data_IF_641618627552
#
_entry.id   IF_641618627552
#
_cell.length_a   1.000
_cell.length_b   1.000
_cell.length_c   1.000
_cell.angle_alpha   90.00
_cell.angle_beta   90.00
_cell.angle_gamma   90.00
#
_symmetry.space_group_name_H-M   'P 1'
#
loop_
_entity.id
_entity.type
_entity.pdbx_description
1 polymer ?
#
# COMPACT_ATOMS: atom_id res chain seq x y z
N UNK A 1 -13.55 -17.21 -24.42
CA UNK A 1 -13.08 -15.11 -24.20
C UNK A 1 -13.53 -14.92 -22.44
N UNK A 2 -12.77 -13.96 -22.72
CA UNK A 2 -12.19 -13.73 -21.04
C UNK A 2 -13.20 -13.80 -19.93
N UNK A 3 -13.76 -13.95 -18.80
CA UNK A 3 -14.41 -13.40 -17.78
C UNK A 3 -13.95 -12.26 -17.16
N UNK A 4 -14.76 -11.13 -17.23
CA UNK A 4 -15.03 -9.81 -16.85
C UNK A 4 -15.35 -10.32 -15.24
N UNK A 5 -14.19 -10.08 -14.28
CA UNK A 5 -14.48 -10.13 -12.63
C UNK A 5 -13.96 -8.77 -12.28
N UNK A 6 -14.66 -7.98 -11.71
CA UNK A 6 -14.49 -7.11 -10.68
C UNK A 6 -13.65 -5.98 -10.22
N UNK A 7 -13.68 -5.45 -11.67
CA UNK A 7 -13.20 -4.22 -11.54
C UNK A 7 -13.60 -3.01 -10.75
N UNK A 8 -12.86 -2.84 -9.67
CA UNK A 8 -13.32 -1.40 -8.70
C UNK A 8 -13.37 -0.26 -9.43
N UNK A 9 -14.28 0.33 -9.99
CA UNK A 9 -14.53 1.57 -11.00
C UNK A 9 -14.35 2.50 -10.18
N UNK A 10 -13.16 3.16 -9.87
CA UNK A 10 -12.39 4.56 -9.60
C UNK A 10 -13.55 5.88 -9.85
N UNK A 11 -14.68 6.08 -9.87
CA UNK A 11 -15.26 6.65 -11.07
C UNK A 11 -16.59 7.34 -10.70
N UNK A 12 -16.19 8.29 -10.06
CA UNK A 12 -17.11 9.89 -10.73
C UNK A 12 -15.99 11.46 -9.91
N UNK A 13 -14.88 10.77 -9.14
CA UNK A 13 -13.84 11.56 -8.87
C UNK A 13 -12.84 11.08 -9.19
N UNK A 14 -11.46 10.90 -9.51
CA UNK A 14 -10.36 9.66 -9.41
C UNK A 14 -9.66 10.05 -7.84
N UNK A 15 -9.18 8.38 -7.69
CA UNK A 15 -8.40 8.51 -6.27
C UNK A 15 -7.32 9.81 -6.51
N UNK A 16 -6.31 10.23 -7.34
CA UNK A 16 -5.56 10.30 -7.59
C UNK A 16 -6.31 12.34 -7.70
N UNK A 17 -7.34 12.50 -8.19
CA UNK A 17 -8.20 13.65 -8.31
C UNK A 17 -7.87 14.62 -6.65
N UNK A 18 -8.58 13.72 -5.82
CA UNK A 18 -9.21 13.44 -4.70
C UNK A 18 -7.76 14.09 -4.21
N UNK A 19 -6.93 12.78 -4.12
CA UNK A 19 -5.21 13.30 -3.68
C UNK A 19 -4.60 14.60 -3.73
N UNK A 20 -4.65 15.09 -5.11
CA UNK A 20 -4.13 16.22 -5.78
C UNK A 20 -4.87 17.70 -4.91
N UNK A 21 -6.24 17.42 -4.83
CA UNK A 21 -7.08 18.24 -4.08
C UNK A 21 -6.77 18.60 -2.96
N UNK A 22 -6.70 17.10 -1.83
CA UNK A 22 -6.28 17.48 -0.39
C UNK A 22 -5.05 17.57 0.11
N UNK A 23 -3.92 17.17 -0.80
CA UNK A 23 -2.12 17.60 -0.86
C UNK A 23 -2.61 18.97 -0.36
N UNK A 24 -3.20 19.82 -0.89
CA UNK A 24 -3.20 21.27 -0.31
C UNK A 24 -3.16 21.47 1.25
N UNK A 25 -3.89 20.47 2.08
CA UNK A 25 -4.43 21.19 3.41
C UNK A 25 -3.93 19.55 4.09
N UNK A 26 -2.78 18.96 4.01
CA UNK A 26 -1.47 18.01 4.77
C UNK A 26 -0.66 18.16 4.15
N UNK A 27 0.45 17.20 5.01
CA UNK A 27 1.75 17.03 4.84
C UNK A 27 2.04 15.74 4.24
N UNK A 28 1.22 14.72 4.15
CA UNK A 28 1.04 13.30 3.89
C UNK A 28 -0.35 13.02 3.93
N UNK A 29 -0.52 11.29 2.65
CA UNK A 29 -1.29 10.26 3.61
C UNK A 29 -1.22 9.09 3.90
N UNK A 30 -2.06 8.88 4.66
CA UNK A 30 -2.35 7.47 5.16
C UNK A 30 -3.85 6.71 4.26
N UNK A 31 -3.27 5.30 3.28
CA UNK A 31 -4.41 5.17 2.48
C UNK A 31 -4.66 3.86 2.79
N UNK A 32 -5.36 3.01 3.36
CA UNK A 32 -5.96 2.40 3.86
C UNK A 32 -7.24 1.51 2.82
N UNK A 33 -6.51 0.46 2.57
CA UNK A 33 -7.28 -0.61 1.17
C UNK A 33 -8.27 -1.41 1.92
N UNK A 34 -9.22 -0.55 2.38
CA UNK A 34 -10.74 -1.20 3.05
C UNK A 34 -11.24 -2.18 2.23
N UNK A 35 -10.83 -3.70 2.47
CA UNK A 35 -12.53 -4.69 1.67
C UNK A 35 -12.97 -4.75 2.40
N UNK A 36 -13.88 -4.61 1.37
CA UNK A 36 -15.91 -5.02 1.25
C UNK A 36 -15.33 -6.20 1.72
N UNK A 37 -16.05 -7.27 2.45
CA UNK A 37 -15.72 -8.54 2.82
C UNK A 37 -15.25 -9.34 3.30
N UNK A 38 -14.17 -8.89 3.77
CA UNK A 38 -13.36 -9.89 4.43
C UNK A 38 -12.29 -11.01 3.44
N UNK A 39 -12.12 -10.92 2.48
CA UNK A 39 -11.46 -11.46 1.63
C UNK A 39 -10.36 -10.84 2.18
N UNK A 40 -9.47 -11.34 3.26
CA UNK A 40 -8.31 -11.55 3.39
C UNK A 40 -7.25 -11.93 2.03
N UNK A 41 -7.05 -10.99 0.93
CA UNK A 41 -6.81 -11.21 -0.34
C UNK A 41 -5.16 -11.15 -0.02
N UNK A 42 -4.75 -10.07 0.52
CA UNK A 42 -3.15 -9.57 0.43
C UNK A 42 -3.26 -7.81 -0.15
N UNK A 43 -2.13 -7.65 -0.51
CA UNK A 43 -1.84 -6.41 -1.33
C UNK A 43 -2.80 -6.33 -2.10
N UNK A 44 -3.72 -4.91 -2.73
CA UNK A 44 -4.39 -4.43 -3.44
C UNK A 44 -3.69 -3.47 -4.40
N UNK A 45 -2.50 -4.39 -5.43
CA UNK A 45 -2.23 -4.42 -6.50
C UNK A 45 -2.18 -3.23 -7.11
N UNK A 46 -3.53 -3.17 -7.80
CA UNK A 46 -3.81 -2.15 -9.04
C UNK A 46 -4.36 -0.72 -8.31
N UNK A 47 -4.47 -0.37 -6.94
CA UNK A 47 -4.59 0.67 -5.97
C UNK A 47 -3.37 1.21 -5.74
N UNK A 48 -2.08 -0.24 -5.12
CA UNK A 48 -0.61 0.89 -5.48
C UNK A 48 -0.16 0.96 -6.34
N UNK A 49 -0.05 0.37 -8.01
CA UNK A 49 0.30 1.24 -9.08
C UNK A 49 -0.06 2.49 -9.23
N UNK A 50 -1.71 2.63 -9.07
CA UNK A 50 -2.55 3.85 -8.95
C UNK A 50 -1.57 4.85 -8.15
N UNK A 51 -1.21 4.72 -7.47
CA UNK A 51 -1.01 5.65 -6.06
C UNK A 51 0.61 5.93 -6.23
N UNK A 52 0.93 4.76 -7.10
CA UNK A 52 2.82 4.97 -7.55
C UNK A 52 2.58 5.75 -8.83
N UNK A 53 1.59 6.61 -9.04
CA UNK A 53 1.70 7.82 -10.39
C UNK A 53 1.29 9.16 -9.40
N UNK A 54 1.66 9.29 -8.46
CA UNK A 54 1.60 10.16 -7.57
C UNK A 54 2.85 10.77 -6.98
N UNK A 55 3.22 12.17 -6.70
CA UNK A 55 4.73 12.57 -7.06
C UNK A 55 4.49 13.76 -6.27
N UNK A 56 3.43 14.21 -5.60
CA UNK A 56 3.36 15.26 -4.73
C UNK A 56 4.03 15.02 -3.47
N UNK A 57 3.43 15.07 -2.13
CA UNK A 57 3.36 14.41 -0.84
C UNK A 57 3.27 12.86 -0.27
N UNK A 58 3.94 12.62 0.53
CA UNK A 58 4.35 10.94 1.03
C UNK A 58 2.81 10.33 0.77
N UNK A 59 2.99 8.59 0.88
CA UNK A 59 1.58 7.87 0.59
C UNK A 59 2.62 6.77 1.59
N UNK A 60 1.78 6.73 2.99
CA UNK A 60 1.88 5.62 3.72
C UNK A 60 0.26 4.45 3.24
N UNK A 61 0.46 3.16 2.26
CA UNK A 61 -0.05 2.46 1.78
C UNK A 61 -0.53 1.36 3.17
N UNK A 62 -1.48 1.12 3.74
CA UNK A 62 -2.40 0.39 5.00
C UNK A 62 -3.17 -0.61 4.22
N UNK A 63 -2.53 -1.90 4.15
CA UNK A 63 -3.79 -2.87 3.14
C UNK A 63 -3.28 -4.39 3.04
N UNK A 64 -3.48 -5.18 3.93
CA UNK A 64 -2.95 -6.42 3.88
C UNK A 64 -1.73 -7.30 3.92
N UNK A 65 -1.12 -6.46 4.05
CA UNK A 65 0.40 -6.84 4.04
C UNK A 65 0.75 -7.97 5.11
N UNK A 66 1.16 -8.97 4.65
CA UNK A 66 1.68 -10.48 5.52
C UNK A 66 3.15 -10.69 5.67
N UNK A 67 3.99 -10.13 5.39
CA UNK A 67 5.83 -10.39 4.89
C UNK A 67 6.14 -9.42 4.26
N UNK A 68 7.37 -10.02 3.94
CA UNK A 68 8.53 -8.73 3.75
C UNK A 68 8.15 -8.89 1.81
N UNK A 69 7.75 -10.22 1.21
CA UNK A 69 7.02 -10.54 0.06
C UNK A 69 6.30 -9.95 -0.26
N UNK A 70 5.05 -9.03 0.54
CA UNK A 70 4.03 -8.29 0.05
C UNK A 70 4.94 -6.21 -0.13
N UNK A 71 5.99 -6.55 0.60
CA UNK A 71 6.68 -4.97 1.16
C UNK A 71 7.26 -4.51 -0.13
N UNK A 72 7.92 -5.97 -0.84
CA UNK A 72 8.59 -5.63 -2.25
C UNK A 72 7.36 -5.49 -3.01
N UNK A 73 6.72 -6.28 -3.11
CA UNK A 73 5.35 -6.22 -4.08
C UNK A 73 5.36 -4.74 -4.33
N UNK A 74 4.97 -3.77 -2.92
CA UNK A 74 4.42 -3.08 -2.67
C UNK A 74 5.50 -1.16 -3.57
N UNK A 75 6.69 -2.03 -2.34
CA UNK A 75 7.84 -1.04 -3.58
C UNK A 75 7.89 -1.50 -5.20
N UNK A 76 8.11 -2.45 -6.01
CA UNK A 76 8.06 -2.66 -7.56
C UNK A 76 6.70 -1.92 -7.74
N UNK A 77 5.81 -1.98 -7.14
CA UNK A 77 4.48 -2.01 -7.91
C UNK A 77 4.02 -0.23 -8.22
N UNK A 78 4.59 0.24 -6.66
CA UNK A 78 4.98 1.43 -6.82
C UNK A 78 6.04 2.44 -7.59
N UNK A 79 6.96 1.87 -7.92
CA UNK A 79 8.34 2.30 -7.94
C UNK A 79 9.17 2.76 -7.70
N UNK A 80 9.02 2.08 -6.00
CA UNK A 80 9.63 3.15 -4.57
C UNK A 80 9.10 4.05 -4.21
N UNK A 81 7.47 4.38 -4.33
CA UNK A 81 7.12 6.22 -4.22
C UNK A 81 6.22 5.67 -3.02
N UNK A 82 6.08 4.53 -2.61
CA UNK A 82 4.77 4.21 -1.41
C UNK A 82 5.90 4.10 -0.20
N UNK A 83 5.38 4.17 1.26
CA UNK A 83 5.57 3.58 2.15
C UNK A 83 4.85 2.51 2.59
N UNK A 84 4.72 1.92 3.59
CA UNK A 84 3.65 0.78 3.78
C UNK A 84 3.70 0.39 5.15
N UNK A 85 2.70 0.01 5.61
CA UNK A 85 2.09 -0.09 7.04
C UNK A 85 2.06 -1.90 7.29
N UNK A 86 2.71 -2.14 8.39
CA UNK A 86 2.67 -3.77 8.80
C UNK A 86 2.05 -3.65 9.96
N UNK A 87 0.99 -4.63 10.03
CA UNK A 87 0.42 -4.94 11.30
C UNK A 87 0.62 -6.15 11.68
N UNK A 88 -0.84 -6.67 11.94
CA UNK A 88 -0.81 -7.98 12.40
C UNK A 88 -0.04 -9.16 11.89
N UNK A 89 1.05 -9.21 11.04
CA UNK A 89 1.71 -9.65 10.44
C UNK A 89 3.18 -9.62 11.35
N UNK A 90 3.77 -8.66 12.38
CA UNK A 90 4.72 -8.52 12.48
C UNK A 90 4.75 -9.54 14.05
N UNK A 91 5.97 -10.31 14.16
CA UNK A 91 6.18 -10.60 15.41
C UNK A 91 6.25 -10.05 16.62
N UNK A 92 6.02 -8.69 16.87
CA UNK A 92 6.13 -8.27 17.99
C UNK A 92 4.42 -7.75 18.54
N UNK A 93 3.39 -8.15 17.63
CA UNK A 93 1.68 -8.63 17.69
C UNK A 93 1.38 -9.56 17.60
N UNK A 94 2.41 -10.69 17.56
CA UNK A 94 1.62 -12.22 18.25
C UNK A 94 1.87 -12.45 16.42
N UNK A 95 2.12 -12.00 15.49
CA UNK A 95 2.10 -11.89 13.95
C UNK A 95 3.21 -13.06 13.50
N UNK A 96 3.66 -13.79 12.06
CA UNK A 96 4.63 -14.61 12.21
C UNK A 96 5.08 -14.34 10.64
N UNK A 97 4.39 -13.27 10.14
CA UNK A 97 4.60 -13.14 8.65
C UNK A 97 6.00 -12.11 8.32
N UNK A 98 6.74 -11.31 9.68
CA UNK A 98 7.94 -10.71 9.56
C UNK A 98 8.25 -10.20 10.67
N UNK A 99 9.01 -10.38 10.83
CA UNK A 99 9.86 -10.01 11.69
C UNK A 99 10.27 -8.49 12.39
N UNK A 100 10.50 -8.11 13.48
CA UNK A 100 10.78 -6.28 13.57
C UNK A 100 12.53 -6.25 13.22
N UNK A 101 13.35 -6.94 13.27
CA UNK A 101 14.83 -6.97 12.92
C UNK A 101 14.37 -7.49 11.18
N UNK A 102 14.08 -8.33 10.46
CA UNK A 102 14.08 -7.92 9.22
C UNK A 102 13.06 -6.61 8.62
N UNK A 103 12.57 -6.00 9.09
CA UNK A 103 12.07 -4.79 8.99
C UNK A 103 13.34 -3.27 9.07
N UNK A 104 13.87 -4.07 9.92
CA UNK A 104 15.23 -2.90 10.33
C UNK A 104 16.02 -2.99 8.91
N UNK A 105 16.18 -4.63 8.46
CA UNK A 105 17.07 -4.94 7.91
C UNK A 105 16.83 -4.48 6.20
N UNK A 106 15.28 -4.33 6.12
CA UNK A 106 14.83 -3.58 4.99
C UNK A 106 15.05 -2.66 4.56
N UNK A 107 14.76 -1.66 5.44
CA UNK A 107 15.05 -0.22 5.65
C UNK A 107 16.23 0.49 5.41
N UNK A 108 17.49 -0.42 6.10
CA UNK A 108 18.89 0.03 6.15
C UNK A 108 19.04 -0.41 4.56
N UNK A 109 18.40 -1.19 3.97
CA UNK A 109 19.14 -1.28 2.47
C UNK A 109 18.17 -0.24 1.56
N UNK A 110 17.18 0.27 1.92
CA UNK A 110 16.42 1.37 0.95
C UNK A 110 16.88 3.08 1.56
N UNK A 111 17.39 2.94 2.41
CA UNK A 111 18.33 4.46 2.28
C UNK A 111 19.29 4.79 1.47
N UNK A 112 19.56 5.19 0.22
CA UNK A 112 20.66 5.80 0.14
C UNK A 112 19.53 6.93 -1.33
#
# INVERSE_FOLDING_TARGET
MSADVDRQDYRTLGVLDIIAHLSQYCAEFLIHAADVEGQCSGVDVPLVELLGQWTGCPITYAGGVRGLEDLKLINEASAGRLDATVGSALDLFGGSGVTYDELLAWNAQSSD
#
